data_IF_501764286803
#
_entry.id   IF_501764286803
#
_cell.length_a   1.000
_cell.length_b   1.000
_cell.length_c   1.000
_cell.angle_alpha   90.00
_cell.angle_beta   90.00
_cell.angle_gamma   90.00
#
_symmetry.space_group_name_H-M   'P 1'
#
loop_
_entity.id
_entity.type
_entity.pdbx_description
1 polymer ?
#
# COMPACT_ATOMS: atom_id res chain seq x y z
N UNK A 1 8.91 -1.06 14.87
CA UNK A 1 7.53 -1.00 14.44
C UNK A 1 7.48 -1.87 14.80
N UNK A 2 6.18 -2.09 15.76
CA UNK A 2 5.63 -3.62 16.60
C UNK A 2 4.46 -4.08 15.50
N UNK A 3 5.11 -5.67 15.30
CA UNK A 3 4.29 -6.14 14.95
C UNK A 3 2.50 -6.25 15.07
N UNK A 4 2.18 -5.64 16.27
CA UNK A 4 0.85 -5.51 16.24
C UNK A 4 0.08 -4.31 16.22
N UNK A 5 0.91 -3.25 15.77
CA UNK A 5 0.22 -1.96 14.95
C UNK A 5 -0.33 -2.46 13.90
N UNK A 6 0.18 -3.03 12.89
CA UNK A 6 0.09 -3.57 11.61
C UNK A 6 -0.65 -4.39 11.48
N UNK A 7 -1.24 -5.55 12.46
CA UNK A 7 -2.17 -6.39 12.56
C UNK A 7 -3.49 -5.92 12.89
N UNK A 8 -3.17 -4.83 13.60
CA UNK A 8 -4.76 -4.00 13.84
C UNK A 8 -5.15 -3.77 12.62
N UNK A 9 -4.82 -2.58 12.30
CA UNK A 9 -4.70 -1.54 10.92
C UNK A 9 -4.93 -2.80 9.75
N UNK A 10 -4.68 -3.92 9.54
CA UNK A 10 -5.08 -4.80 8.90
C UNK A 10 -6.52 -5.52 9.17
N UNK A 11 -6.60 -5.53 10.55
CA UNK A 11 -8.08 -5.84 11.09
C UNK A 11 -9.49 -4.90 10.61
N UNK A 12 -8.51 -3.40 10.85
CA UNK A 12 -9.76 -2.18 10.47
C UNK A 12 -9.83 -2.54 9.11
N UNK A 13 -9.13 -2.45 8.44
CA UNK A 13 -9.09 -2.67 6.90
C UNK A 13 -10.06 -3.10 6.12
N UNK A 14 -9.26 -4.47 6.58
CA UNK A 14 -10.54 -5.80 6.13
C UNK A 14 -12.46 -5.84 7.03
N UNK A 15 -12.24 -5.53 8.31
CA UNK A 15 -13.55 -4.83 8.57
C UNK A 15 -14.52 -3.84 7.33
N UNK A 16 -13.07 -2.87 6.98
CA UNK A 16 -14.22 -1.94 6.28
C UNK A 16 -14.53 -2.57 5.41
N UNK A 17 -13.81 -3.35 4.29
CA UNK A 17 -14.19 -4.09 3.15
C UNK A 17 -15.53 -5.06 3.39
N UNK A 18 -15.56 -5.44 4.47
CA UNK A 18 -16.40 -6.43 4.59
C UNK A 18 -18.19 -6.07 5.10
N UNK A 19 -17.53 -4.47 5.66
CA UNK A 19 -19.05 -3.84 5.63
C UNK A 19 -19.42 -3.25 4.45
N UNK A 20 -18.31 -2.74 3.61
CA UNK A 20 -18.85 -2.26 2.32
C UNK A 20 -19.47 -2.78 1.54
N UNK A 21 -19.09 -4.32 1.03
CA UNK A 21 -19.82 -5.83 0.62
C UNK A 21 -21.07 -5.79 1.32
N UNK A 22 -21.06 -5.30 2.58
CA UNK A 22 -22.22 -5.62 3.33
C UNK A 22 -23.45 -4.45 3.02
N UNK A 23 -22.80 -3.31 2.23
CA UNK A 23 -23.87 -2.92 2.09
C UNK A 23 -24.35 -2.37 0.36
N UNK A 24 -23.56 -3.78 -0.42
CA UNK A 24 -23.76 -3.67 -1.68
C UNK A 24 -22.45 -2.59 -2.22
N UNK A 25 -22.06 -2.18 -1.70
CA UNK A 25 -20.92 -0.96 -2.56
C UNK A 25 -20.06 -1.50 -3.16
N UNK A 26 -19.40 -2.74 -3.00
CA UNK A 26 -18.72 -3.70 -3.52
C UNK A 26 -18.75 -4.48 -3.55
N UNK A 27 -18.12 -5.75 -5.07
CA UNK A 27 -19.26 -7.24 -5.26
C UNK A 27 -17.69 -7.92 -3.93
N UNK A 28 -18.24 -9.56 -3.87
CA UNK A 28 -17.33 -10.43 -3.07
C UNK A 28 -15.91 -10.11 -3.46
N UNK A 29 -15.70 -10.23 -5.16
CA UNK A 29 -14.27 -10.58 -6.00
C UNK A 29 -13.36 -9.06 -5.88
N UNK A 30 -14.57 -7.94 -5.72
CA UNK A 30 -13.53 -6.33 -5.42
C UNK A 30 -13.28 -6.60 -3.68
N UNK A 31 -14.15 -7.27 -2.65
CA UNK A 31 -13.57 -7.39 -1.71
C UNK A 31 -12.69 -8.18 -1.57
N UNK A 32 -12.20 -9.10 -2.16
CA UNK A 32 -11.07 -10.31 -2.38
C UNK A 32 -9.36 -9.33 -3.37
N UNK A 33 -9.89 -8.89 -4.39
CA UNK A 33 -9.09 -8.21 -4.89
C UNK A 33 -8.52 -6.68 -4.27
N UNK A 34 -9.42 -6.46 -3.36
CA UNK A 34 -9.00 -4.97 -2.46
C UNK A 34 -8.14 -6.08 -1.40
N UNK A 35 -8.73 -6.47 -0.58
CA UNK A 35 -8.10 -7.36 0.67
C UNK A 35 -6.32 -7.83 -0.22
N UNK A 36 -6.59 -8.72 -1.05
CA UNK A 36 -4.99 -8.97 -1.86
C UNK A 36 -4.25 -7.93 -1.58
N UNK A 37 -4.30 -6.99 -2.68
CA UNK A 37 -3.81 -5.55 -3.23
C UNK A 37 -2.80 -5.06 -1.60
N UNK A 38 -3.82 -5.09 -0.43
CA UNK A 38 -3.33 -4.41 0.66
C UNK A 38 -2.02 -5.11 1.28
N UNK A 39 -2.41 -6.56 1.19
CA UNK A 39 -1.25 -7.46 1.47
C UNK A 39 -0.09 -7.49 1.09
N UNK A 40 -0.33 -7.06 -0.50
CA UNK A 40 0.69 -7.31 -1.47
C UNK A 40 1.88 -5.64 -1.39
N UNK A 41 0.98 -4.81 -1.01
CA UNK A 41 1.38 -3.48 -0.58
C UNK A 41 2.45 -3.49 0.85
N UNK A 42 1.50 -4.21 1.84
CA UNK A 42 1.99 -4.29 2.90
C UNK A 42 3.65 -5.24 2.24
N UNK A 43 3.72 -6.05 1.93
CA UNK A 43 5.30 -7.19 1.61
C UNK A 43 5.93 -6.13 0.78
N UNK A 44 5.26 -5.46 0.08
CA UNK A 44 6.49 -4.63 -0.70
C UNK A 44 7.01 -3.16 0.05
N UNK A 45 6.51 -3.05 1.12
CA UNK A 45 6.88 -1.75 1.52
C UNK A 45 8.11 -2.38 2.38
N UNK A 46 7.66 -3.26 3.25
CA UNK A 46 8.60 -4.02 4.40
C UNK A 46 9.92 -4.51 3.62
N UNK A 47 9.56 -4.96 2.30
CA UNK A 47 10.96 -5.58 1.75
C UNK A 47 11.51 -4.38 1.18
N UNK A 48 10.78 -3.45 0.98
CA UNK A 48 12.04 -1.88 0.27
C UNK A 48 12.54 -1.30 1.77
N UNK A 49 12.08 -1.49 2.64
CA UNK A 49 12.58 -0.75 3.88
C UNK A 49 13.91 -1.70 4.33
N UNK A 50 13.87 -2.56 3.82
CA UNK A 50 15.14 -3.53 4.11
C UNK A 50 16.11 -3.71 3.50
N UNK A 51 15.71 -3.68 2.00
CA UNK A 51 16.53 -3.44 0.72
C UNK A 51 17.58 -1.79 1.09
N UNK A 52 16.52 -0.45 1.54
CA UNK A 52 17.12 0.74 1.41
C UNK A 52 18.38 0.90 2.84
N UNK A 53 18.06 0.24 3.90
CA UNK A 53 18.78 0.40 5.32
C UNK A 53 20.32 0.13 4.91
N UNK A 54 20.80 -0.22 4.14
CA UNK A 54 22.04 -0.48 4.18
C UNK A 54 22.75 -0.04 3.42
N UNK A 55 22.11 0.83 2.55
CA UNK A 55 22.71 2.00 1.12
C UNK A 55 22.06 3.35 2.17
N UNK A 56 21.35 3.34 2.73
CA UNK A 56 21.34 4.81 3.34
C UNK A 56 22.12 4.95 4.58
N UNK A 57 22.73 3.52 5.35
CA UNK A 57 23.65 3.66 6.00
C UNK A 57 25.12 3.70 5.81
N UNK A 58 25.13 3.42 4.33
CA UNK A 58 26.57 3.76 3.06
C UNK A 58 26.81 5.55 3.16
N UNK A 59 25.64 5.64 2.48
CA UNK A 59 25.54 7.06 1.94
C UNK A 59 25.53 7.96 3.44
N UNK A 60 25.21 7.65 4.61
CA UNK A 60 25.40 8.31 5.68
C UNK A 60 26.90 8.50 6.32
N UNK A 61 27.75 7.25 6.14
CA UNK A 61 29.14 7.52 6.73
C UNK A 61 29.77 8.15 5.23
N UNK A 62 29.79 8.28 3.91
CA UNK A 62 30.36 8.32 2.91
C UNK A 62 30.30 9.44 2.96
N UNK A 63 28.93 9.83 2.83
CA UNK A 63 28.68 11.08 2.06
C UNK A 63 27.82 12.31 2.78
N UNK A 64 27.25 11.65 4.21
CA UNK A 64 26.66 12.80 5.12
C UNK A 64 25.32 12.72 4.93
N UNK A 65 25.27 13.36 5.68
CA UNK A 65 23.38 12.94 6.59
C UNK A 65 22.59 13.73 5.35
N UNK A 66 23.09 14.90 4.98
CA UNK A 66 22.34 15.49 3.81
C UNK A 66 22.23 14.77 2.80
N UNK A 67 22.96 13.94 1.88
CA UNK A 67 23.08 13.22 0.96
C UNK A 67 21.98 11.97 1.21
N UNK A 68 22.95 11.58 2.30
CA UNK A 68 21.76 10.62 2.39
C UNK A 68 20.14 10.78 3.11
N UNK A 69 19.88 11.49 3.65
CA UNK A 69 18.35 12.18 3.36
C UNK A 69 17.70 12.64 2.71
N UNK A 70 18.64 12.83 1.27
CA UNK A 70 18.13 13.80 0.08
C UNK A 70 17.77 12.81 -0.49
N UNK A 71 18.71 11.04 -0.57
CA UNK A 71 18.35 9.96 -1.19
C UNK A 71 17.19 9.39 -0.99
N UNK A 72 17.02 8.82 0.49
CA UNK A 72 16.13 8.65 1.06
C UNK A 72 14.72 8.89 0.39
N UNK A 73 13.97 10.51 0.70
CA UNK A 73 13.67 10.92 0.01
C UNK A 73 13.29 11.38 -1.04
N UNK A 74 14.06 10.83 -1.81
CA UNK A 74 13.87 10.80 -3.35
C UNK A 74 13.13 9.09 -3.63
N UNK A 75 14.14 7.87 -2.94
CA UNK A 75 13.32 6.56 -3.21
C UNK A 75 12.23 6.56 -2.61
N UNK A 76 11.94 6.99 -1.00
CA UNK A 76 10.37 6.73 -0.54
C UNK A 76 9.32 7.67 -1.96
N UNK A 77 9.99 8.86 -2.47
CA UNK A 77 8.77 9.28 -3.34
C UNK A 77 8.45 8.23 -4.79
N UNK A 78 9.64 7.81 -5.19
CA UNK A 78 9.23 6.64 -6.52
C UNK A 78 8.55 5.85 -5.83
N UNK A 79 9.02 5.12 -4.60
CA UNK A 79 8.17 3.61 -4.03
C UNK A 79 6.74 4.40 -4.09
N UNK A 80 6.50 5.47 -3.71
CA UNK A 80 5.08 6.01 -3.26
C UNK A 80 4.41 6.22 -4.54
N UNK A 81 4.83 6.69 -5.90
CA UNK A 81 4.17 7.04 -7.36
C UNK A 81 4.04 5.33 -7.13
N UNK A 82 5.01 4.27 -7.25
CA UNK A 82 4.50 2.75 -7.83
C UNK A 82 3.75 2.64 -7.15
N UNK A 83 3.31 2.31 -5.87
CA UNK A 83 2.41 2.11 -4.90
C UNK A 83 0.76 2.82 -5.58
N UNK A 84 1.01 4.18 -5.62
CA UNK A 84 -0.32 4.89 -5.99
C UNK A 84 -0.85 4.23 -7.64
N UNK A 85 0.16 3.85 -8.41
CA UNK A 85 0.20 4.00 -9.38
C UNK A 85 -0.74 2.13 -9.37
N UNK A 86 -0.21 1.31 -8.50
CA UNK A 86 -1.01 -0.16 -8.45
C UNK A 86 -2.53 0.51 -7.88
N UNK A 87 -2.59 1.27 -6.50
CA UNK A 87 -3.50 0.82 -6.19
C UNK A 87 -4.77 1.61 -7.29
N UNK A 88 -4.56 2.45 -8.13
CA UNK A 88 -5.15 3.05 -9.27
C UNK A 88 -5.53 2.08 -9.97
N UNK A 89 -5.17 1.18 -10.74
CA UNK A 89 -4.98 0.33 -11.24
C UNK A 89 -6.33 -0.70 -10.91
N UNK A 90 -6.21 -1.47 -9.10
CA UNK A 90 -7.09 -2.27 -8.61
C UNK A 90 -8.19 -1.39 -8.93
N UNK A 91 -8.19 -0.23 -8.15
CA UNK A 91 -9.62 0.73 -7.92
C UNK A 91 -10.27 0.53 -8.89
N UNK A 92 -9.90 0.79 -10.15
CA UNK A 92 -10.13 1.02 -11.61
C UNK A 92 -10.66 0.13 -12.32
N UNK A 93 -10.78 -1.54 -11.56
CA UNK A 93 -10.91 -2.58 -12.35
C UNK A 93 -11.94 -3.22 -11.37
N UNK A 94 -12.34 -2.40 -10.28
CA UNK A 94 -13.81 -3.05 -9.48
C UNK A 94 -15.02 -2.73 -10.42
N UNK A 95 -15.75 -3.95 -9.84
CA UNK A 95 -16.88 -4.24 -10.37
C UNK A 95 -18.14 -3.26 -10.39
N UNK A 96 -18.11 -2.91 -8.98
CA UNK A 96 -19.31 -2.56 -8.74
C UNK A 96 -19.84 -0.98 -8.79
N UNK A 97 -18.79 -0.25 -9.92
CA UNK A 97 -19.19 1.04 -10.44
C UNK A 97 -20.09 0.46 -11.74
N UNK A 98 -20.31 0.03 -11.77
CA UNK A 98 -20.67 -0.62 -13.55
C UNK A 98 -22.17 -0.55 -13.08
N UNK A 99 -22.82 -1.01 -12.04
CA UNK A 99 -24.29 -1.38 -12.45
C UNK A 99 -24.84 -0.54 -11.85
N UNK A 100 -25.00 0.77 -11.34
CA UNK A 100 -25.82 1.41 -11.39
C UNK A 100 -26.01 2.05 -12.46
N UNK A 101 -26.54 1.65 -13.18
CA UNK A 101 -27.74 2.43 -14.53
C UNK A 101 -29.21 2.65 -13.64
N UNK A 102 -30.05 3.91 -13.72
CA UNK A 102 -30.90 3.99 -13.64
C UNK A 102 -32.02 3.52 -14.39
N UNK A 103 -33.22 2.67 -14.20
CA UNK A 103 -34.35 2.41 -14.72
C UNK A 103 -35.08 2.99 -13.94
#
# INVERSE_FOLDING_TARGET
>A
MSNAGTEEERRVYLASLAEMRANDLISADDETALARHYEDQKASLEAAFLQFLPEYQRRLREDGEASANAWLAETARELGRREGEAAGKVVGGLTATREATPG
#
